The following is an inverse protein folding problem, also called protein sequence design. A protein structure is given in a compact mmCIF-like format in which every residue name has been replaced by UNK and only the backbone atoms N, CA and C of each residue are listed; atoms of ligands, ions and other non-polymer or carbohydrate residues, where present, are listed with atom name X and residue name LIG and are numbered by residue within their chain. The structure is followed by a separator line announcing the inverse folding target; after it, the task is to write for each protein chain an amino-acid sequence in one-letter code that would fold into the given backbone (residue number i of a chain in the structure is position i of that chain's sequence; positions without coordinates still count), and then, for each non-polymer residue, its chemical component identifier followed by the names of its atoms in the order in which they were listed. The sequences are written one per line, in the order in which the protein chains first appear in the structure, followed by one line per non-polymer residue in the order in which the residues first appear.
data_IF_214818860715
#
_entry.id   IF_214818860715
#
_cell.length_a   1.000
_cell.length_b   1.000
_cell.length_c   1.000
_cell.angle_alpha   90.00
_cell.angle_beta   90.00
_cell.angle_gamma   90.00
#
_symmetry.space_group_name_H-M   'P 1'
#
loop_
_entity.id
_entity.type
_entity.pdbx_description
1 polymer ?
#
# COMPACT_ATOMS: atom_id res chain seq x y z
N UNK A 1 50.19 7.72 18.55
CA UNK A 1 49.33 8.82 17.86
C UNK A 1 48.92 8.25 16.98
N UNK A 2 48.01 7.83 16.95
CA UNK A 2 47.38 7.04 15.53
C UNK A 2 46.23 7.99 14.78
N UNK A 3 46.38 7.55 13.73
CA UNK A 3 45.40 8.44 12.44
C UNK A 3 45.79 7.55 11.48
N UNK A 4 44.17 6.72 11.79
CA UNK A 4 43.37 6.06 10.81
C UNK A 4 41.96 5.98 10.99
N UNK A 5 41.44 7.09 10.19
CA UNK A 5 39.72 7.24 10.25
C UNK A 5 39.21 8.14 9.74
N UNK A 6 39.42 8.01 7.59
CA UNK A 6 38.63 9.05 7.29
C UNK A 6 38.94 8.61 5.59
N UNK A 7 37.83 7.53 5.26
CA UNK A 7 37.75 7.20 4.34
C UNK A 7 36.35 6.25 4.25
N UNK A 8 35.58 6.75 4.04
CA UNK A 8 33.83 6.57 4.15
C UNK A 8 32.68 7.20 3.55
N UNK A 9 33.25 8.31 2.70
CA UNK A 9 32.30 9.17 2.43
C UNK A 9 32.21 9.30 0.77
N UNK A 10 33.16 9.13 0.36
CA UNK A 10 33.53 9.16 -1.58
C UNK A 10 32.60 8.92 -2.12
N UNK A 11 32.02 7.57 -1.94
CA UNK A 11 31.35 6.95 -3.08
C UNK A 11 30.00 6.16 -3.52
N UNK A 12 29.13 7.84 -3.13
CA UNK A 12 27.61 8.10 -4.18
C UNK A 12 27.31 9.96 -4.46
N UNK A 13 27.93 9.91 -4.96
CA UNK A 13 27.92 11.10 -6.38
C UNK A 13 28.09 10.80 -7.48
N UNK A 14 28.34 9.69 -8.18
CA UNK A 14 28.40 9.75 -9.80
C UNK A 14 26.95 9.18 -10.29
N UNK A 15 26.21 9.39 -10.55
CA UNK A 15 25.26 9.15 -11.24
C UNK A 15 24.43 10.39 -11.91
N UNK A 16 24.51 11.92 -11.60
CA UNK A 16 23.32 12.65 -12.88
C UNK A 16 24.57 13.73 -13.39
N UNK A 17 24.42 13.51 -14.25
CA UNK A 17 25.72 14.48 -15.33
C UNK A 17 26.15 13.99 -16.31
N UNK A 18 25.16 13.46 -17.32
CA UNK A 18 25.40 13.45 -18.57
C UNK A 18 24.44 14.03 -19.32
N UNK A 19 24.68 14.35 -20.65
CA UNK A 19 23.89 14.49 -22.12
C UNK A 19 22.79 15.42 -22.21
N UNK A 20 22.87 16.69 -21.87
CA UNK A 20 22.37 17.87 -22.67
C UNK A 20 23.09 17.50 -24.36
N UNK A 21 22.43 16.75 -25.46
CA UNK A 21 22.97 17.12 -26.82
C UNK A 21 21.60 17.22 -27.90
N UNK A 22 21.56 18.37 -28.02
CA UNK A 22 20.88 18.82 -29.29
C UNK A 22 20.75 17.61 -30.40
N UNK A 23 19.82 17.28 -30.94
CA UNK A 23 19.88 16.81 -32.41
C UNK A 23 18.12 17.22 -32.84
N UNK A 24 18.29 18.40 -33.68
CA UNK A 24 17.04 18.00 -34.84
C UNK A 24 16.85 17.25 -35.64
N UNK A 25 15.95 16.26 -35.80
CA UNK A 25 15.47 15.98 -37.25
C UNK A 25 14.20 15.84 -37.40
N UNK A 26 13.58 16.47 -38.66
CA UNK A 26 12.12 16.31 -39.50
C UNK A 26 12.16 15.20 -39.92
N UNK A 27 11.01 14.65 -40.19
CA UNK A 27 10.42 13.53 -40.90
C UNK A 27 9.58 13.11 -40.26
N UNK A 28 8.23 13.40 -40.75
CA UNK A 28 7.22 13.09 -41.58
C UNK A 28 6.77 11.49 -41.56
N UNK A 29 6.08 10.67 -41.48
CA UNK A 29 5.65 9.38 -42.24
C UNK A 29 4.28 9.12 -41.76
N UNK A 30 3.10 9.07 -42.62
CA UNK A 30 1.76 8.50 -42.55
C UNK A 30 1.66 7.57 -41.05
N UNK A 31 0.28 7.74 -40.53
CA UNK A 31 -0.31 6.60 -39.80
C UNK A 31 -1.51 6.24 -41.06
N UNK A 32 -1.20 5.13 -41.80
CA UNK A 32 -2.11 4.13 -42.37
C UNK A 32 -3.12 3.34 -41.32
N UNK A 33 -4.04 3.23 -41.04
CA UNK A 33 -4.95 2.27 -40.18
C UNK A 33 -4.33 1.02 -40.74
N UNK A 34 -4.56 -0.11 -39.42
CA UNK A 34 -4.18 -1.18 -39.93
C UNK A 34 -5.72 -1.88 -39.42
N UNK A 35 -6.35 -2.47 -40.27
CA UNK A 35 -7.36 -3.40 -39.48
C UNK A 35 -6.74 -5.15 -39.24
N UNK A 36 -7.11 -5.20 -38.56
CA UNK A 36 -6.70 -6.69 -38.18
C UNK A 36 -7.78 -7.15 -37.61
N UNK A 37 -8.47 -8.36 -39.06
CA UNK A 37 -9.65 -9.30 -38.95
C UNK A 37 -8.30 -10.72 -38.48
N UNK A 38 -8.99 -11.50 -37.02
CA UNK A 38 -8.30 -12.78 -36.62
C UNK A 38 -9.33 -13.72 -36.82
N UNK A 39 -9.36 -14.35 -37.67
CA UNK A 39 -9.79 -15.77 -38.29
C UNK A 39 -9.29 -17.14 -37.24
N UNK A 40 -9.95 -17.70 -36.45
CA UNK A 40 -9.77 -18.69 -35.37
C UNK A 40 -10.27 -19.81 -35.48
N UNK A 41 -9.49 -21.01 -36.30
CA UNK A 41 -9.76 -22.22 -36.65
C UNK A 41 -10.00 -22.73 -35.54
N UNK A 42 -10.62 -23.26 -34.88
CA UNK A 42 -10.74 -24.45 -33.65
C UNK A 42 -10.89 -25.80 -34.29
N UNK A 43 -10.04 -26.57 -33.60
CA UNK A 43 -10.23 -28.17 -34.27
C UNK A 43 -11.65 -28.65 -33.83
N UNK A 44 -11.58 -29.71 -34.54
CA UNK A 44 -12.90 -30.66 -34.29
C UNK A 44 -12.45 -31.50 -33.66
N UNK A 45 -13.93 -31.69 -33.12
CA UNK A 45 -14.29 -33.12 -32.71
C UNK A 45 -13.90 -33.89 -31.17
N UNK A 46 -14.63 -34.41 -30.26
CA UNK A 46 -14.90 -34.82 -29.81
C UNK A 46 -16.10 -35.52 -29.26
N UNK A 47 -17.06 -36.00 -29.58
CA UNK A 47 -18.84 -36.86 -29.13
C UNK A 47 -18.33 -37.58 -27.42
N UNK A 48 -19.10 -36.83 -26.67
CA UNK A 48 -19.41 -37.54 -25.73
C UNK A 48 -20.70 -37.57 -25.31
N UNK A 49 -21.38 -38.91 -25.43
CA UNK A 49 -23.17 -39.17 -25.27
C UNK A 49 -22.65 -39.58 -23.80
N UNK A 50 -23.54 -38.72 -22.57
CA UNK A 50 -24.08 -38.98 -21.15
C UNK A 50 -25.09 -38.23 -20.97
N UNK A 51 -26.09 -39.01 -20.80
CA UNK A 51 -27.57 -38.53 -20.22
C UNK A 51 -27.57 -38.36 -18.80
N UNK A 52 -27.60 -36.92 -18.33
CA UNK A 52 -28.13 -36.83 -16.93
C UNK A 52 -29.32 -36.23 -16.74
N UNK A 53 -30.24 -36.86 -15.76
CA UNK A 53 -31.42 -36.99 -15.71
C UNK A 53 -31.88 -35.54 -14.27
N UNK A 54 -32.15 -34.21 -15.06
CA UNK A 54 -32.56 -33.20 -14.03
C UNK A 54 -34.04 -33.20 -13.98
N UNK A 55 -34.48 -33.08 -12.69
CA UNK A 55 -35.57 -32.85 -11.66
C UNK A 55 -36.09 -31.49 -12.15
N UNK A 56 -36.86 -30.84 -12.47
CA UNK A 56 -37.32 -29.26 -12.22
C UNK A 56 -38.56 -28.88 -11.00
N UNK A 57 -38.45 -29.07 -10.22
CA UNK A 57 -39.01 -28.79 -8.93
C UNK A 57 -38.65 -27.12 -8.63
N UNK A 58 -40.20 -26.57 -8.55
CA UNK A 58 -39.62 -24.99 -8.06
C UNK A 58 -40.29 -23.97 -9.25
N UNK A 59 -41.94 -23.81 -9.44
CA UNK A 59 -41.96 -22.82 -10.25
C UNK A 59 -43.36 -22.11 -9.21
N UNK A 60 -42.50 -20.86 -8.60
CA UNK A 60 -44.41 -19.80 -8.29
C UNK A 60 -44.39 -18.83 -8.62
N UNK A 61 -45.63 -18.72 -9.37
CA UNK A 61 -46.19 -17.37 -10.18
C UNK A 61 -46.44 -16.59 -9.35
N UNK A 62 -45.65 -15.19 -10.05
CA UNK A 62 -46.85 -13.84 -10.46
C UNK A 62 -45.95 -12.69 -10.38
N UNK A 63 -46.30 -12.01 -11.61
CA UNK A 63 -45.71 -10.40 -11.47
C UNK A 63 -46.15 -10.11 -13.46
N UNK A 64 -46.41 -9.16 -13.67
CA UNK A 64 -46.20 -8.53 -15.06
C UNK A 64 -45.70 -7.88 -15.06
N UNK A 65 -44.19 -8.08 -16.21
CA UNK A 65 -43.96 -6.92 -16.65
C UNK A 65 -44.15 -6.44 -17.91
N UNK A 66 -44.86 -5.42 -18.46
CA UNK A 66 -45.19 -4.53 -19.58
C UNK A 66 -43.64 -4.93 -20.86
N UNK A 67 -43.96 -4.89 -21.66
CA UNK A 67 -42.45 -5.14 -22.77
C UNK A 67 -43.60 -4.47 -24.18
N UNK A 68 -43.91 -3.33 -24.09
CA UNK A 68 -44.11 -2.51 -25.51
C UNK A 68 -42.85 -2.17 -25.62
N UNK A 69 -42.02 -2.71 -26.64
CA UNK A 69 -40.68 -2.93 -27.74
C UNK A 69 -40.26 -3.79 -28.43
N UNK A 70 -41.31 -4.17 -29.81
CA UNK A 70 -41.06 -5.20 -30.80
C UNK A 70 -39.85 -4.51 -30.97
N UNK A 71 -39.04 -5.55 -31.43
CA UNK A 71 -37.50 -5.18 -32.44
C UNK A 71 -38.14 -5.72 -33.76
N UNK A 72 -37.89 -4.95 -34.68
CA UNK A 72 -38.40 -4.86 -36.29
C UNK A 72 -37.55 -5.72 -36.54
N UNK A 73 -38.13 -6.80 -37.32
CA UNK A 73 -37.56 -8.03 -37.94
C UNK A 73 -37.56 -7.64 -39.26
N UNK A 74 -35.73 -7.10 -39.81
CA UNK A 74 -35.45 -6.90 -40.79
C UNK A 74 -35.18 -8.16 -41.49
N UNK A 75 -35.99 -8.44 -42.73
CA UNK A 75 -35.75 -9.23 -43.55
C UNK A 75 -34.99 -10.83 -43.69
N UNK A 76 -35.75 -11.68 -44.00
CA UNK A 76 -35.06 -13.10 -44.08
C UNK A 76 -34.96 -13.63 -45.03
N UNK A 77 -33.67 -13.89 -45.17
CA UNK A 77 -33.01 -14.78 -46.58
C UNK A 77 -33.74 -16.34 -46.89
N UNK A 78 -33.88 -16.70 -47.71
CA UNK A 78 -34.11 -18.11 -48.39
C UNK A 78 -32.58 -18.78 -47.58
N UNK A 79 -33.60 -20.03 -46.86
CA UNK A 79 -32.20 -21.18 -46.70
C UNK A 79 -32.04 -22.12 -47.40
N UNK A 80 -30.35 -21.40 -47.62
CA UNK A 80 -29.53 -23.17 -47.89
C UNK A 80 -29.17 -23.90 -46.93
N UNK A 81 -29.40 -25.43 -46.69
CA UNK A 81 -29.01 -25.81 -45.70
C UNK A 81 -27.28 -25.59 -45.40
N UNK A 82 -26.73 -25.22 -44.32
CA UNK A 82 -25.30 -25.35 -43.93
C UNK A 82 -25.08 -24.56 -43.21
N UNK A 83 -25.43 -22.93 -42.91
CA UNK A 83 -24.79 -21.96 -42.07
C UNK A 83 -25.17 -21.95 -40.57
N UNK A 84 -24.68 -21.55 -39.78
CA UNK A 84 -24.71 -21.39 -38.09
C UNK A 84 -24.92 -19.96 -38.04
N UNK A 85 -26.04 -19.68 -37.35
CA UNK A 85 -26.57 -18.23 -37.45
C UNK A 85 -25.68 -17.54 -36.20
N UNK A 86 -24.64 -16.61 -36.57
CA UNK A 86 -24.22 -15.98 -35.86
C UNK A 86 -25.03 -14.57 -35.15
N UNK A 87 -25.54 -14.64 -34.25
CA UNK A 87 -25.62 -13.24 -33.26
C UNK A 87 -24.91 -12.57 -32.79
N UNK A 88 -24.16 -11.81 -33.51
CA UNK A 88 -23.65 -10.45 -32.78
C UNK A 88 -24.81 -9.35 -32.52
N UNK A 89 -24.52 -9.85 -31.10
CA UNK A 89 -25.02 -8.66 -29.70
C UNK A 89 -24.23 -7.84 -29.77
N UNK A 90 -24.23 -6.74 -30.66
CA UNK A 90 -24.10 -4.94 -30.56
C UNK A 90 -24.51 -4.46 -29.32
N UNK A 91 -23.92 -4.97 -28.28
CA UNK A 91 -23.81 -3.88 -26.98
C UNK A 91 -23.65 -3.07 -26.97
N UNK A 92 -24.45 -1.93 -27.05
CA UNK A 92 -23.59 0.05 -26.97
C UNK A 92 -23.09 -0.16 -26.24
N UNK A 93 -21.65 0.23 -26.43
CA UNK A 93 -20.66 0.55 -25.12
C UNK A 93 -21.28 1.52 -23.99
N UNK A 94 -21.92 2.64 -24.59
CA UNK A 94 -23.33 3.51 -23.47
C UNK A 94 -24.07 2.90 -22.14
N UNK A 95 -24.30 1.41 -22.22
CA UNK A 95 -24.76 1.04 -21.25
C UNK A 95 -23.99 0.14 -20.33
N UNK A 96 -22.74 -0.03 -20.46
CA UNK A 96 -22.13 -0.09 -19.26
C UNK A 96 -21.42 0.80 -18.48
N UNK A 97 -21.42 2.22 -19.33
CA UNK A 97 -21.01 3.41 -18.43
C UNK A 97 -21.52 4.04 -17.43
N UNK A 98 -22.94 3.82 -17.42
CA UNK A 98 -23.67 3.98 -16.96
C UNK A 98 -23.81 3.71 -15.02
N UNK A 99 -22.97 2.84 -14.22
CA UNK A 99 -22.63 2.57 -13.27
C UNK A 99 -21.55 3.13 -12.88
N UNK A 100 -21.47 4.34 -12.85
CA UNK A 100 -21.16 5.63 -12.52
C UNK A 100 -19.86 5.19 -11.16
N UNK A 101 -19.19 4.65 -11.12
CA UNK A 101 -17.78 5.06 -10.34
C UNK A 101 -17.71 6.07 -9.05
N UNK A 102 -18.55 6.75 -9.57
CA UNK A 102 -17.99 8.28 -8.44
C UNK A 102 -19.45 8.06 -7.34
N UNK A 103 -20.35 7.44 -7.85
CA UNK A 103 -21.11 7.37 -6.56
C UNK A 103 -21.08 6.30 -5.10
N UNK A 104 -19.92 5.38 -5.45
CA UNK A 104 -19.47 4.29 -4.91
C UNK A 104 -18.53 4.67 -3.60
N UNK A 105 -19.24 3.91 -2.69
CA UNK A 105 -18.88 4.59 -0.86
C UNK A 105 -17.44 3.68 -1.38
N UNK A 106 -15.89 3.99 -0.69
CA UNK A 106 -14.87 3.75 -0.78
C UNK A 106 -15.01 1.89 0.10
N UNK A 107 -16.20 2.23 1.17
CA UNK A 107 -16.00 0.53 1.85
C UNK A 107 -16.64 -0.55 -0.10
N UNK A 108 -17.54 -0.25 -0.40
CA UNK A 108 -18.04 -1.25 -1.46
C UNK A 108 -16.83 -1.06 -2.09
N UNK A 109 -15.89 -0.15 -2.61
CA UNK A 109 -14.83 -0.12 -3.41
C UNK A 109 -13.82 -1.20 -2.85
N UNK A 110 -13.25 -0.87 -1.75
CA UNK A 110 -12.44 -2.24 -1.02
C UNK A 110 -13.21 -3.40 -1.02
N UNK A 111 -14.40 -3.74 -0.94
CA UNK A 111 -15.12 -4.52 -1.05
C UNK A 111 -15.36 -5.70 -2.32
N UNK A 112 -15.29 -4.63 -3.42
CA UNK A 112 -14.94 -5.10 -4.37
C UNK A 112 -13.83 -5.62 -5.13
N UNK A 113 -12.48 -4.82 -4.72
CA UNK A 113 -11.35 -5.40 -4.37
C UNK A 113 -10.99 -6.67 -4.09
N UNK A 114 -11.52 -7.01 -3.02
CA UNK A 114 -11.14 -8.07 -1.98
C UNK A 114 -11.94 -9.18 -2.96
N UNK A 115 -12.72 -9.10 -3.36
CA UNK A 115 -13.71 -10.38 -3.86
C UNK A 115 -12.86 -10.55 -5.39
N UNK A 116 -12.40 -9.52 -5.98
CA UNK A 116 -11.01 -10.41 -7.18
C UNK A 116 -9.66 -10.49 -6.69
N UNK A 117 -9.04 -9.91 -5.38
CA UNK A 117 -8.16 -10.83 -4.97
C UNK A 117 -8.48 -12.26 -4.64
N UNK A 118 -9.81 -12.76 -3.90
CA UNK A 118 -10.10 -13.71 -3.63
C UNK A 118 -10.39 -14.62 -5.01
N UNK A 119 -10.89 -13.94 -5.83
CA UNK A 119 -10.88 -14.68 -7.23
C UNK A 119 -9.46 -15.64 -7.89
N UNK A 120 -8.41 -14.58 -8.03
CA UNK A 120 -7.36 -14.84 -8.27
C UNK A 120 -6.24 -15.76 -7.42
N UNK A 121 -6.98 -15.37 -6.37
CA UNK A 121 -5.76 -16.65 -5.34
C UNK A 121 -6.56 -18.30 -5.48
N UNK A 122 -7.43 -18.21 -6.17
CA UNK A 122 -7.64 -19.18 -6.62
C UNK A 122 -7.28 -19.90 -8.02
N UNK A 123 -7.08 -19.00 -8.87
CA UNK A 123 -6.00 -19.48 -9.98
C UNK A 123 -5.09 -20.27 -9.82
N UNK A 124 -4.37 -21.31 -10.81
CA UNK A 124 -3.28 -22.24 -10.89
C UNK A 124 -2.11 -21.50 -10.81
N UNK A 125 -2.16 -20.48 -12.00
CA UNK A 125 -1.37 -19.96 -12.50
C UNK A 125 -0.43 -18.92 -11.57
N UNK A 126 0.78 -19.02 -11.39
CA UNK A 126 1.89 -17.66 -11.03
C UNK A 126 1.22 -16.38 -11.47
N UNK A 127 1.20 -16.16 -12.52
CA UNK A 127 1.04 -15.15 -13.20
C UNK A 127 -0.57 -14.63 -13.21
N UNK A 128 -1.66 -15.34 -13.02
CA UNK A 128 -3.04 -15.33 -12.87
C UNK A 128 -3.13 -14.80 -11.50
N UNK A 129 -2.47 -15.51 -10.66
CA UNK A 129 -2.56 -15.05 -9.28
C UNK A 129 -2.53 -13.47 -8.79
N UNK A 130 -1.06 -13.32 -9.60
CA UNK A 130 -0.41 -11.74 -9.32
C UNK A 130 -1.40 -10.59 -10.07
N UNK A 131 -1.92 -10.82 -10.69
CA UNK A 131 -2.75 -9.62 -11.58
C UNK A 131 -3.36 -9.69 -12.68
N UNK A 132 -4.04 -8.80 -13.63
CA UNK A 132 -5.03 -9.51 -14.96
C UNK A 132 -4.44 -9.53 -15.88
N UNK A 133 -2.96 -8.73 -16.31
CA UNK A 133 -2.07 -9.01 -17.59
C UNK A 133 -0.69 -9.39 -16.70
N UNK A 134 -0.40 -9.86 -16.78
CA UNK A 134 1.06 -10.32 -15.82
C UNK A 134 1.62 -11.14 -16.72
N UNK A 135 2.86 -11.48 -16.59
CA UNK A 135 3.55 -12.03 -17.80
C UNK A 135 5.19 -12.68 -17.19
N UNK A 136 5.38 -13.99 -17.20
CA UNK A 136 6.51 -14.45 -16.48
C UNK A 136 7.58 -14.67 -18.23
N UNK A 137 8.17 -14.33 -17.69
CA UNK A 137 9.34 -13.99 -19.67
C UNK A 137 10.17 -14.23 -18.74
N UNK A 138 10.32 -16.19 -19.49
CA UNK A 138 11.88 -16.34 -19.53
C UNK A 138 13.20 -15.72 -20.60
N UNK A 139 14.32 -15.68 -19.60
CA UNK A 139 14.91 -14.92 -20.39
C UNK A 139 16.07 -15.69 -19.71
N UNK A 140 17.65 -15.23 -21.06
CA UNK A 140 18.59 -16.00 -20.85
C UNK A 140 19.75 -15.80 -19.41
N UNK A 141 18.88 -14.69 -18.95
CA UNK A 141 20.13 -14.34 -17.63
C UNK A 141 18.64 -14.59 -16.32
N UNK A 142 17.59 -15.14 -16.89
CA UNK A 142 16.59 -15.41 -15.47
C UNK A 142 15.04 -15.18 -15.71
N UNK A 143 14.62 -14.86 -14.79
CA UNK A 143 13.16 -14.59 -15.10
C UNK A 143 12.73 -12.96 -15.14
N UNK A 144 11.59 -12.67 -15.76
CA UNK A 144 11.06 -11.28 -15.51
C UNK A 144 9.69 -11.18 -15.49
N UNK A 145 9.13 -10.78 -14.62
CA UNK A 145 7.59 -10.62 -14.11
C UNK A 145 7.35 -9.28 -14.63
N UNK A 146 6.51 -8.89 -15.53
CA UNK A 146 6.18 -7.74 -16.06
C UNK A 146 4.76 -7.90 -16.43
N UNK A 147 3.95 -6.49 -16.93
CA UNK A 147 2.49 -6.33 -17.37
C UNK A 147 2.13 -5.52 -16.61
N UNK A 148 1.16 -5.73 -16.32
CA UNK A 148 -0.36 -4.91 -15.51
C UNK A 148 -0.97 -5.98 -14.40
N UNK A 149 -0.65 -5.68 -13.37
CA UNK A 149 -1.07 -6.29 -12.29
C UNK A 149 -2.68 -5.96 -11.95
N UNK A 150 -3.06 -4.26 -11.71
CA UNK A 150 -4.07 -4.00 -12.02
C UNK A 150 -4.69 -2.57 -12.50
N UNK A 151 -6.06 -2.32 -13.18
CA UNK A 151 -5.88 -1.60 -13.80
C UNK A 151 -6.99 -0.77 -12.80
N UNK A 152 -6.59 0.62 -13.21
CA UNK A 152 -7.78 2.42 -12.39
C UNK A 152 -8.97 1.81 -12.73
N UNK A 153 -10.08 2.41 -12.22
CA UNK A 153 -11.39 2.82 -13.32
C UNK A 153 -11.40 3.46 -14.30
N UNK A 154 -11.94 2.61 -15.42
CA UNK A 154 -12.14 3.66 -16.66
C UNK A 154 -13.13 4.47 -16.50
N UNK A 155 -12.50 5.51 -17.70
CA UNK A 155 -13.26 6.67 -17.55
C UNK A 155 -13.27 7.68 -15.82
N UNK A 156 -11.84 7.93 -15.19
CA UNK A 156 -11.89 9.13 -14.38
C UNK A 156 -11.74 10.37 -14.29
N UNK A 157 -12.57 10.97 -14.55
CA UNK A 157 -13.00 12.27 -14.44
C UNK A 157 -11.90 13.14 -13.72
N UNK A 158 -11.65 12.46 -12.32
CA UNK A 158 -10.89 13.89 -11.47
C UNK A 158 -9.40 13.29 -11.58
N UNK A 159 -8.83 12.62 -12.64
CA UNK A 159 -7.04 12.49 -13.17
C UNK A 159 -7.16 14.14 -13.38
N UNK A 160 -5.85 14.61 -13.21
CA UNK A 160 -5.33 16.14 -13.34
C UNK A 160 -4.92 16.08 -14.59
N UNK A 161 -5.87 16.70 -15.89
CA UNK A 161 -5.44 16.75 -17.32
C UNK A 161 -4.58 17.99 -17.50
N UNK A 162 -4.48 18.81 -17.14
CA UNK A 162 -3.32 20.12 -17.11
C UNK A 162 -2.22 20.26 -16.43
N UNK A 163 -1.51 20.95 -16.63
CA UNK A 163 -0.35 21.18 -15.84
C UNK A 163 -0.54 22.40 -14.43
N UNK A 164 -1.61 22.91 -14.17
CA UNK A 164 -2.29 24.33 -13.82
C UNK A 164 -2.71 23.09 -12.58
N UNK A 165 -3.96 22.22 -12.82
CA UNK A 165 -4.55 21.23 -11.77
C UNK A 165 -3.49 20.40 -11.05
N UNK A 166 -2.67 20.05 -12.12
CA UNK A 166 -1.50 19.03 -11.14
C UNK A 166 -1.09 19.99 -10.22
N UNK A 167 -0.38 21.16 -10.56
CA UNK A 167 0.38 22.06 -9.74
C UNK A 167 -1.29 22.56 -8.37
N UNK A 168 -2.18 22.78 -8.60
CA UNK A 168 -3.23 22.36 -7.53
C UNK A 168 -3.19 21.45 -6.64
N UNK A 169 -3.11 20.09 -6.92
CA UNK A 169 -2.62 19.00 -6.26
C UNK A 169 -1.08 19.07 -5.56
N UNK A 170 -0.03 19.73 -6.37
CA UNK A 170 1.04 19.77 -5.89
C UNK A 170 1.14 20.75 -4.28
N UNK A 171 0.37 21.99 -4.40
CA UNK A 171 0.44 22.80 -3.32
C UNK A 171 -0.32 22.44 -2.17
N UNK A 172 -1.59 21.42 -2.67
CA UNK A 172 -2.13 20.97 -1.33
C UNK A 172 -1.21 19.70 -1.02
N UNK A 173 -0.40 18.99 -1.42
CA UNK A 173 0.23 18.21 -0.62
C UNK A 173 1.82 19.19 -0.18
N UNK A 174 2.29 19.63 -0.61
CA UNK A 174 2.93 20.56 -0.08
C UNK A 174 2.65 21.67 1.34
N UNK A 175 1.29 21.92 1.23
CA UNK A 175 0.64 22.07 2.57
C UNK A 175 1.04 21.06 3.86
N UNK A 176 0.30 19.96 3.11
CA UNK A 176 0.00 18.63 3.62
C UNK A 176 1.53 18.52 4.53
N UNK A 177 3.03 18.11 3.56
CA UNK A 177 4.03 17.72 4.25
C UNK A 177 4.51 18.98 5.13
N UNK A 178 4.21 19.76 5.00
CA UNK A 178 5.00 21.01 6.07
C UNK A 178 4.31 21.70 7.26
N UNK A 179 2.78 20.87 7.28
CA UNK A 179 2.14 21.37 8.57
C UNK A 179 2.32 20.30 9.61
N UNK A 180 2.85 21.11 10.73
CA UNK A 180 3.49 20.87 11.90
C UNK A 180 2.37 20.63 13.27
N UNK A 181 0.98 20.85 12.89
CA UNK A 181 0.14 20.36 14.02
C UNK A 181 -1.30 19.18 13.82
N UNK A 182 -1.11 18.75 14.83
CA UNK A 182 -2.17 17.34 14.70
C UNK A 182 -1.44 16.43 14.37
N UNK A 183 -0.14 15.97 14.63
CA UNK A 183 0.79 14.94 14.22
C UNK A 183 0.89 14.02 14.93
N UNK A 184 0.81 12.64 14.57
CA UNK A 184 0.51 11.83 14.88
C UNK A 184 2.14 11.30 16.14
N UNK A 185 3.20 11.55 15.33
CA UNK A 185 4.13 12.05 16.23
C UNK A 185 4.58 12.90 17.23
N UNK A 186 5.13 12.48 18.51
CA UNK A 186 5.79 13.59 19.44
C UNK A 186 6.16 14.28 19.12
N UNK A 187 5.33 15.66 19.06
CA UNK A 187 5.73 17.23 18.72
C UNK A 187 7.19 17.60 19.99
N UNK A 188 7.21 17.52 20.66
CA UNK A 188 8.34 17.61 21.73
C UNK A 188 9.56 17.07 21.20
N UNK A 189 9.68 16.15 20.29
CA UNK A 189 10.98 15.25 19.98
C UNK A 189 12.04 16.43 19.32
N UNK A 190 13.41 16.25 19.49
CA UNK A 190 14.42 17.06 18.99
C UNK A 190 14.27 17.08 17.60
N UNK A 191 14.23 15.60 16.98
CA UNK A 191 13.95 15.06 15.29
C UNK A 191 12.57 15.52 15.01
N UNK A 192 11.59 15.82 15.47
CA UNK A 192 10.21 16.74 14.84
C UNK A 192 10.34 18.34 14.80
N UNK A 193 10.95 18.60 15.81
CA UNK A 193 11.50 20.05 15.90
C UNK A 193 12.38 20.59 14.95
N UNK A 194 13.49 20.07 14.39
CA UNK A 194 14.42 20.04 13.81
C UNK A 194 14.28 19.78 12.27
N UNK A 195 12.81 19.05 11.70
CA UNK A 195 12.41 18.80 10.44
C UNK A 195 10.81 19.58 10.39
N UNK A 196 10.26 19.87 10.96
CA UNK A 196 9.04 20.09 11.33
C UNK A 196 8.52 21.26 12.46
N UNK A 197 9.44 21.20 13.38
CA UNK A 197 9.30 22.32 14.40
C UNK A 197 9.09 23.83 13.27
N UNK A 198 8.11 25.13 14.40
CA UNK A 198 8.03 26.20 13.60
C UNK A 198 9.16 26.56 13.87
N UNK A 199 9.27 27.78 12.33
CA UNK A 199 10.83 28.05 11.61
C UNK A 199 12.13 27.14 10.66
N UNK A 200 11.54 25.81 11.21
CA UNK A 200 12.41 24.76 10.79
C UNK A 200 12.77 25.48 9.48
N UNK A 201 13.96 25.35 9.01
CA UNK A 201 14.77 25.08 7.81
C UNK A 201 15.34 24.12 7.38
N UNK A 202 15.05 22.64 7.63
CA UNK A 202 15.98 21.46 7.24
C UNK A 202 15.62 21.27 5.58
N UNK A 203 14.19 21.34 5.49
CA UNK A 203 13.95 20.95 3.89
C UNK A 203 13.45 22.40 3.28
N UNK A 204 14.33 23.27 2.36
CA UNK A 204 13.71 23.79 1.29
C UNK A 204 12.38 23.75 1.19
N UNK A 205 11.70 24.75 0.36
CA UNK A 205 10.16 24.58 0.04
C UNK A 205 10.57 23.98 -1.31
N UNK A 206 11.39 23.68 -2.59
CA UNK A 206 12.12 23.66 -3.25
C UNK A 206 11.79 22.07 -3.36
N UNK A 207 12.61 21.71 -2.22
CA UNK A 207 12.79 20.09 -1.98
C UNK A 207 11.55 19.70 -2.02
N UNK A 208 10.98 19.94 -0.86
CA UNK A 208 9.13 19.39 -0.72
C UNK A 208 8.29 19.76 -1.84
N UNK A 209 8.48 20.55 -2.95
CA UNK A 209 7.85 20.95 -3.90
C UNK A 209 8.19 19.96 -4.83
N UNK A 210 9.12 19.40 -5.32
CA UNK A 210 9.88 18.51 -5.98
C UNK A 210 9.06 17.05 -5.83
N UNK A 211 9.26 16.83 -4.42
CA UNK A 211 8.91 15.52 -3.88
C UNK A 211 7.43 15.29 -3.89
N UNK A 212 6.60 16.61 -3.70
CA UNK A 212 5.27 16.69 -3.67
C UNK A 212 4.72 16.40 -4.71
N UNK A 213 5.55 16.56 -6.22
CA UNK A 213 5.40 16.76 -7.51
C UNK A 213 5.46 15.17 -8.28
N UNK A 214 6.76 14.75 -7.44
CA UNK A 214 6.89 13.33 -8.01
C UNK A 214 5.88 12.49 -7.39
N UNK A 215 5.04 12.74 -5.87
CA UNK A 215 3.67 11.77 -5.56
C UNK A 215 3.08 11.75 -6.63
N UNK A 216 2.81 12.83 -6.79
CA UNK A 216 1.22 13.47 -8.01
C UNK A 216 1.78 12.84 -9.36
N UNK A 217 2.85 12.44 -9.84
CA UNK A 217 3.37 12.16 -11.26
C UNK A 217 2.65 10.50 -10.94
N UNK A 218 3.71 9.80 -9.96
CA UNK A 218 3.18 8.73 -10.06
C UNK A 218 1.97 8.12 -9.70
N UNK A 219 1.67 9.28 -9.03
CA UNK A 219 -0.58 8.61 -8.72
C UNK A 219 -1.01 8.34 -10.39
N UNK A 220 -1.08 9.54 -10.84
CA UNK A 220 -0.82 10.11 -11.78
C UNK A 220 -0.97 8.54 -13.12
N UNK A 221 0.61 8.09 -13.00
CA UNK A 221 0.98 7.03 -14.09
C UNK A 221 0.37 6.19 -13.81
N UNK A 222 -0.27 5.68 -12.64
CA UNK A 222 -0.77 4.51 -12.00
C UNK A 222 -2.31 4.50 -12.61
N UNK A 223 -2.93 5.38 -12.65
CA UNK A 223 -4.22 5.77 -12.98
C UNK A 223 -4.43 5.65 -14.82
N UNK A 224 -3.56 6.42 -15.34
CA UNK A 224 -3.06 6.15 -16.97
C UNK A 224 -3.48 4.69 -17.38
N UNK A 225 -2.26 4.71 -16.78
CA UNK A 225 -0.98 2.76 -17.41
C UNK A 225 -1.71 1.64 -16.53
N UNK A 226 -2.52 2.11 -15.63
CA UNK A 226 -2.44 0.65 -14.51
C UNK A 226 -1.42 0.84 -13.65
N UNK A 227 -1.05 -0.29 -12.64
CA UNK A 227 -0.17 -0.66 -11.97
C UNK A 227 1.13 -1.78 -12.39
N UNK A 228 2.09 -1.03 -12.92
CA UNK A 228 3.13 -1.76 -13.73
C UNK A 228 3.98 -2.20 -12.56
N UNK A 229 4.04 -1.90 -11.76
CA UNK A 229 5.65 -1.88 -10.67
C UNK A 229 5.47 -3.13 -9.84
N UNK A 230 6.61 -4.41 -9.96
CA UNK A 230 6.41 -5.31 -9.86
C UNK A 230 6.29 -5.59 -8.03
N UNK A 231 5.77 -6.02 -7.27
CA UNK A 231 5.71 -6.34 -6.09
C UNK A 231 5.42 -8.01 -5.82
N UNK A 232 7.08 -8.59 -5.42
CA UNK A 232 6.86 -9.75 -5.23
C UNK A 232 6.69 -10.95 -4.30
N UNK A 233 6.68 -9.68 -2.35
CA UNK A 233 5.64 -9.82 -1.59
C UNK A 233 4.03 -9.81 -1.95
N UNK A 234 3.90 -11.12 -1.54
CA UNK A 234 2.04 -11.40 -1.85
C UNK A 234 1.29 -10.61 -1.32
N UNK A 235 1.29 -10.50 0.75
CA UNK A 235 0.78 -9.80 1.22
C UNK A 235 0.70 -8.20 0.99
N UNK A 236 1.54 -7.70 0.26
CA UNK A 236 2.28 -6.03 0.05
C UNK A 236 1.62 -6.13 -1.28
N UNK A 237 1.41 -6.73 -2.30
CA UNK A 237 0.85 -6.96 -3.35
C UNK A 237 -0.64 -6.69 -3.14
N UNK A 238 -1.12 -7.65 -2.33
CA UNK A 238 -3.14 -7.83 -2.24
C UNK A 238 -3.13 -6.73 -1.54
N UNK A 239 -2.17 -6.30 -0.29
CA UNK A 239 -2.36 -4.80 0.27
C UNK A 239 -2.24 -3.79 -0.96
N UNK A 240 -1.53 -3.69 -2.10
CA UNK A 240 -1.79 -2.02 -2.73
C UNK A 240 -3.15 -2.49 -3.55
N UNK A 241 -3.53 -3.56 -4.47
CA UNK A 241 -4.38 -4.02 -4.90
C UNK A 241 -5.62 -3.77 -4.56
N UNK A 242 -6.47 -3.25 -3.26
CA UNK A 242 -7.23 -3.35 -2.66
C UNK A 242 -7.68 -1.75 -2.56
N UNK A 243 -6.84 -0.95 -3.25
CA UNK A 243 -7.06 0.78 -4.20
C UNK A 243 -7.31 0.50 -5.20
N UNK A 244 -7.70 -0.73 -6.32
CA UNK A 244 -7.67 -1.02 -7.94
C UNK A 244 -9.12 0.33 -8.18
N UNK A 245 -10.09 0.19 -7.35
CA UNK A 245 -11.41 0.65 -7.27
C UNK A 245 -10.88 1.79 -7.32
N UNK A 246 -10.30 2.64 -6.37
CA UNK A 246 -9.77 4.20 -6.74
C UNK A 246 -10.15 4.88 -7.16
N UNK A 247 -10.66 6.04 -7.05
CA UNK A 247 -10.37 7.36 -8.63
C UNK A 247 -9.26 8.00 -8.20
N UNK A 248 -8.87 9.03 -8.58
CA UNK A 248 -7.57 9.99 -8.25
C UNK A 248 -8.18 10.51 -7.32
N UNK A 249 -9.15 11.09 -7.11
CA UNK A 249 -9.94 11.89 -6.16
C UNK A 249 -9.74 11.26 -4.77
N UNK A 250 -10.61 9.94 -4.93
CA UNK A 250 -10.00 8.89 -3.29
C UNK A 250 -8.43 8.83 -3.02
N UNK A 251 -8.12 8.71 -4.12
CA UNK A 251 -6.41 8.18 -3.84
C UNK A 251 -5.38 9.14 -3.16
N UNK A 252 -5.60 10.72 -3.65
CA UNK A 252 -5.37 12.01 -3.32
C UNK A 252 -5.84 12.23 -1.90
N UNK A 253 -7.21 12.03 -1.09
CA UNK A 253 -7.61 12.47 -0.24
C UNK A 253 -6.89 11.22 0.95
N UNK A 254 -6.58 10.20 0.52
CA UNK A 254 -6.33 9.38 1.33
C UNK A 254 -4.55 9.78 1.56
N UNK A 255 -4.15 10.22 0.59
CA UNK A 255 -2.51 10.34 0.56
C UNK A 255 -2.14 11.62 1.14
N UNK A 256 -3.42 12.55 1.06
CA UNK A 256 -3.37 14.00 1.94
C UNK A 256 -3.33 13.64 2.75
N UNK A 257 -4.75 12.89 3.56
CA UNK A 257 -4.49 13.04 4.88
C UNK A 257 -3.98 12.31 5.59
N UNK A 258 -3.08 11.40 5.02
CA UNK A 258 -2.09 10.10 5.38
C UNK A 258 -0.56 11.71 6.20
N UNK A 259 -0.34 12.17 5.05
CA UNK A 259 1.03 13.29 5.07
C UNK A 259 0.82 14.23 5.47
N UNK A 260 -0.81 14.78 6.14
CA UNK A 260 -1.02 15.69 6.81
C UNK A 260 -0.77 15.39 8.31
N UNK A 261 -0.54 14.36 8.91
CA UNK A 261 -0.92 13.77 10.25
C UNK A 261 0.33 12.84 10.11
N UNK A 262 1.11 12.23 9.14
CA UNK A 262 2.45 11.66 9.59
C UNK A 262 3.51 11.91 9.09
N UNK A 263 4.84 12.49 9.98
CA UNK A 263 5.86 13.12 9.75
C UNK A 263 7.21 11.64 9.22
N UNK A 264 6.43 10.72 9.76
CA UNK A 264 7.50 9.00 9.86
C UNK A 264 7.12 9.06 8.14
N UNK A 265 6.11 8.86 7.65
CA UNK A 265 5.51 9.20 6.07
C UNK A 265 6.02 10.28 5.38
N UNK A 266 5.88 11.49 5.77
CA UNK A 266 6.87 12.63 4.82
C UNK A 266 7.98 12.58 5.02
N UNK A 267 9.16 12.46 6.12
CA UNK A 267 10.10 11.56 5.94
C UNK A 267 10.32 10.85 4.52
N UNK A 268 9.57 9.46 5.01
CA UNK A 268 9.87 8.51 3.88
C UNK A 268 9.89 8.77 2.14
N UNK A 269 9.06 9.75 2.11
CA UNK A 269 8.41 10.67 0.90
C UNK A 269 9.40 11.39 0.42
N UNK A 270 10.50 12.35 1.53
CA UNK A 270 11.48 13.30 1.50
C UNK A 270 13.02 12.46 1.21
N UNK A 271 13.23 11.12 1.41
CA UNK A 271 14.00 10.38 0.96
C UNK A 271 13.91 9.25 -0.10
N UNK A 272 12.94 9.17 -1.15
CA UNK A 272 12.59 8.88 -1.98
C UNK A 272 12.18 7.30 -1.89
N UNK A 273 11.96 7.08 0.02
CA UNK A 273 11.71 5.39 -0.16
C UNK A 273 10.25 5.18 0.49
N UNK A 274 10.01 3.75 0.53
CA UNK A 274 8.72 3.58 0.29
C UNK A 274 7.60 4.37 -0.83
N UNK A 275 7.91 4.28 -1.71
CA UNK A 275 7.31 5.63 -2.80
C UNK A 275 5.97 4.98 -3.17
N UNK A 276 6.29 3.56 -3.40
CA UNK A 276 5.12 2.97 -4.24
C UNK A 276 4.08 2.56 -3.24
N UNK A 277 4.60 2.21 -1.85
CA UNK A 277 3.53 1.64 -0.61
C UNK A 277 2.74 2.94 -0.30
N UNK A 278 3.46 3.96 0.12
CA UNK A 278 2.60 5.46 -0.37
C UNK A 278 1.58 5.36 -1.30
N UNK A 279 1.44 5.23 -2.05
CA UNK A 279 0.68 5.17 -3.34
C UNK A 279 -0.31 4.50 -3.24
N UNK A 280 0.31 3.23 -3.33
CA UNK A 280 -0.26 1.46 -3.16
C UNK A 280 -1.54 1.49 -2.29
N UNK A 281 -1.69 2.19 -0.79
CA UNK A 281 -2.69 2.01 -0.08
C UNK A 281 -2.25 2.93 0.85
N UNK A 282 -2.44 4.09 1.28
CA UNK A 282 -2.32 5.05 2.19
C UNK A 282 -3.40 5.20 3.31
N UNK A 283 -4.79 4.81 2.52
CA UNK A 283 -5.84 4.48 4.11
C UNK A 283 -5.07 3.26 5.13
N UNK A 284 -3.81 2.22 4.50
CA UNK A 284 -3.68 1.07 5.58
C UNK A 284 -2.27 1.76 6.05
N UNK A 285 -1.73 2.86 5.73
CA UNK A 285 -0.90 3.14 6.22
C UNK A 285 -1.11 4.13 6.80
N UNK A 286 -2.40 4.97 6.92
CA UNK A 286 -2.82 5.55 7.89
C UNK A 286 -3.69 4.94 9.09
N UNK A 287 -3.83 3.91 9.04
CA UNK A 287 -4.77 2.88 9.87
C UNK A 287 -3.42 2.66 10.72
N UNK A 288 -2.23 2.60 9.68
CA UNK A 288 -1.10 1.58 10.93
C UNK A 288 -0.48 2.56 11.35
N UNK A 289 -0.41 4.01 11.28
CA UNK A 289 0.49 4.86 11.88
C UNK A 289 -0.79 5.30 13.40
N UNK A 290 -1.84 5.14 13.07
CA UNK A 290 -2.75 5.70 14.06
C UNK A 290 -3.15 4.43 14.84
N UNK A 291 -2.45 2.92 14.62
CA UNK A 291 -2.59 2.01 15.47
C UNK A 291 -1.37 2.32 16.52
N UNK A 292 -0.13 2.65 15.56
CA UNK A 292 0.98 2.30 16.15
C UNK A 292 1.16 3.29 17.27
N UNK A 293 0.73 4.69 17.64
CA UNK A 293 0.52 5.56 18.66
C UNK A 293 0.21 5.02 19.48
N UNK A 294 -1.10 4.23 19.45
CA UNK A 294 -1.74 3.53 20.70
C UNK A 294 -0.51 2.38 20.86
N UNK A 295 -0.05 1.37 20.53
CA UNK A 295 0.56 0.42 20.71
C UNK A 295 2.09 1.04 21.46
N UNK A 296 2.36 2.02 21.26
CA UNK A 296 3.80 2.63 21.74
C UNK A 296 3.42 3.40 22.60
N UNK A 297 2.38 4.14 22.83
CA UNK A 297 1.93 4.37 24.30
C UNK A 297 2.05 3.37 25.32
N UNK A 298 0.85 2.10 25.12
CA UNK A 298 0.79 1.15 26.03
C UNK A 298 1.88 0.06 26.14
N UNK A 299 2.98 0.43 25.45
CA UNK A 299 4.13 -0.34 25.75
C UNK A 299 5.71 0.74 26.14
N UNK A 300 5.18 2.11 26.12
CA UNK A 300 5.54 2.86 27.53
C UNK A 300 4.59 2.52 28.71
N UNK A 301 4.06 2.82 28.98
CA UNK A 301 2.88 2.52 30.27
C UNK A 301 3.83 1.09 30.59
N UNK A 302 4.11 0.07 30.35
CA UNK A 302 3.84 -1.18 30.68
C UNK A 302 5.03 -1.16 30.95
N UNK A 303 6.52 -0.75 30.49
CA UNK A 303 7.79 -0.09 30.88
C UNK A 303 8.12 0.37 31.62
N UNK A 304 7.62 1.07 32.01
CA UNK A 304 7.67 2.44 33.59
C UNK A 304 6.83 1.41 34.78
N UNK A 305 6.36 0.52 34.41
CA UNK A 305 5.32 -0.32 35.41
C UNK A 305 6.76 -1.51 36.04
N UNK A 306 7.33 -2.08 34.82
CA UNK A 306 7.92 -2.92 35.09
C UNK A 306 9.42 -2.58 35.50
N UNK A 307 9.83 -1.45 35.39
CA UNK A 307 11.12 -0.63 35.87
C UNK A 307 10.73 -0.03 37.19
N UNK A 308 9.53 0.85 38.00
CA UNK A 308 9.27 0.59 39.07
C UNK A 308 9.26 -0.87 40.09
N UNK A 309 8.50 -1.66 38.93
CA UNK A 309 8.93 -2.75 40.09
C UNK A 309 10.31 -3.21 40.54
N UNK A 310 11.26 -3.59 39.23
CA UNK A 310 12.82 -3.68 39.61
C UNK A 310 13.13 -2.91 40.69
N UNK A 311 12.82 -1.64 40.67
CA UNK A 311 13.40 -0.51 41.29
C UNK A 311 13.19 -0.83 43.11
N UNK A 312 11.57 -1.08 43.34
CA UNK A 312 10.92 -1.83 44.80
C UNK A 312 11.51 -3.05 45.20
N UNK A 313 12.00 -4.02 43.79
CA UNK A 313 12.69 -5.21 44.50
C UNK A 313 14.33 -4.81 44.81
N UNK A 314 14.52 -3.81 44.22
CA UNK A 314 16.44 -3.85 44.96
C UNK A 314 16.27 -3.39 46.39
N UNK A 315 15.55 -1.95 46.39
CA UNK A 315 15.15 -1.43 47.50
C UNK A 315 14.94 -2.45 48.70
N UNK A 316 14.18 -2.96 48.37
CA UNK A 316 13.38 -4.33 49.12
C UNK A 316 15.08 -5.04 49.24
N UNK A 317 15.68 -5.75 48.84
CA UNK A 317 17.01 -5.97 48.61
C UNK A 317 18.00 -5.89 49.53
N UNK A 318 17.86 -4.34 48.86
CA UNK A 318 19.02 -3.29 49.77
C UNK A 318 19.09 -3.64 51.51
N UNK A 319 17.45 -2.95 51.51
CA UNK A 319 17.33 -3.37 53.02
C UNK A 319 17.41 -4.37 53.46
N UNK A 320 16.86 -5.83 53.09
CA UNK A 320 17.18 -6.82 53.78
C UNK A 320 18.78 -7.24 53.73
N UNK A 321 19.17 -7.10 53.11
CA UNK A 321 20.82 -6.86 52.98
C UNK A 321 21.25 -6.17 54.12
N UNK A 322 20.89 -5.13 54.38
CA UNK A 322 21.54 -3.92 55.74
C UNK A 322 20.96 -4.49 57.36
N UNK A 323 20.11 -4.95 57.21
CA UNK A 323 18.99 -5.68 58.38
C UNK A 323 19.51 -6.92 58.84
N UNK A 324 20.34 -7.68 57.84
CA UNK A 324 20.81 -8.58 57.71
C UNK A 324 22.84 -8.50 57.98
N UNK A 325 22.96 -7.24 58.11
CA UNK A 325 24.41 -7.03 58.28
C UNK A 325 24.45 -6.51 59.51
N UNK A 326 23.26 -5.85 59.82
CA UNK A 326 23.35 -5.33 61.35
C UNK A 326 23.15 -6.18 62.27
N UNK A 327 22.28 -7.10 62.45
CA UNK A 327 22.33 -8.15 63.32
C UNK A 327 23.06 -9.26 63.32
N UNK A 328 23.80 -9.31 62.34
CA UNK A 328 25.34 -9.72 62.39
C UNK A 328 26.27 -9.05 63.04
N UNK A 329 26.09 -7.31 63.52
CA UNK A 329 27.37 -7.00 63.97
C UNK A 329 27.19 -7.04 65.06
N UNK A 330 25.65 -7.08 65.87
CA UNK A 330 25.41 -7.42 67.17
C UNK A 330 25.62 -8.86 68.32
N UNK A 331 25.92 -9.33 67.28
CA UNK A 331 25.98 -10.97 68.03
C UNK A 331 28.01 -11.47 67.93
N UNK A 332 28.96 -10.45 67.06
CA UNK A 332 29.95 -10.16 67.62
C UNK A 332 30.69 -9.50 68.59
N UNK A 333 29.89 -9.29 69.65
CA UNK A 333 30.15 -8.60 70.84
C UNK A 333 30.49 -10.14 71.63
N UNK A 334 31.79 -9.79 71.95
CA UNK A 334 32.39 -10.71 72.70
C UNK A 334 31.72 -10.74 74.13
N UNK A 335 31.02 -12.19 74.11
CA UNK A 335 30.07 -12.62 75.66
C UNK A 335 31.07 -12.34 76.61
N UNK A 336 31.20 -11.40 77.82
CA UNK A 336 31.75 -10.79 79.18
C UNK A 336 32.44 -12.31 79.51
N UNK A 337 33.62 -12.36 79.69
CA UNK A 337 34.33 -14.13 80.04
C UNK A 337 33.79 -13.60 81.36
N UNK A 338 32.81 -14.54 81.83
CA UNK A 338 32.87 -15.34 82.80
C UNK A 338 33.73 -15.43 83.67
N UNK A 339 33.77 -14.61 85.01
CA UNK A 339 34.97 -14.42 85.46
C UNK A 339 35.36 -15.87 86.32
N UNK A 340 35.92 -16.80 86.37
CA UNK A 340 36.32 -18.05 87.16
C UNK A 340 35.92 -17.43 88.68
N UNK A 341 34.66 -18.52 89.22
CA UNK A 341 35.02 -18.13 90.99
C UNK A 341 35.79 -19.00 91.10
N UNK A 342 36.62 -17.71 91.63
CA UNK A 342 37.74 -18.62 92.65
C UNK A 342 37.49 -19.12 94.01
N UNK A 343 37.84 -20.77 94.26
CA UNK A 343 37.14 -22.04 94.90
C UNK A 343 38.50 -21.59 95.90
N UNK A 344 37.61 -20.88 97.39
CA UNK A 344 38.62 -21.11 98.56
C UNK A 344 38.66 -22.74 98.54
N UNK A 345 39.90 -23.27 99.07
CA UNK A 345 40.39 -24.47 99.53
C UNK A 345 40.80 -24.12 101.04
N UNK A 346 39.77 -24.51 101.53
CA UNK A 346 40.02 -24.49 103.28
C UNK A 346 41.00 -25.58 104.00
#
# INVERSE_FOLDING_TARGET
MDTKQDDYWTMRRANALSRTLSLSFANIVNMSFFDYSFELQLPAGSQSTEADHFDPGWYEPGGPLSLSDTPEFVHTPSMGSGERLIVVLHISPSRLASATSHGSSIGDKEMRAKKVISKQKKEDGVAEKMGSDVRIISTATGYHIGGVYWQAPACDTTIPSSPAEISEYVDMLVKAILNNQGCRERENRQQFLNRWGTGSSFYTIFEVEAAAREVILGMKEIHENGWTKAIYDKDERECYQQTMFYSFADRFTAIHELLMHSKTTCKDVMKGTKFYAIIGNPRVLSKRTKMNVHSNSRKAVRIAKGMEFMKRQHEDTAKNEYDAAEEAAEDDHPRPKKRAKKRHFR
#
